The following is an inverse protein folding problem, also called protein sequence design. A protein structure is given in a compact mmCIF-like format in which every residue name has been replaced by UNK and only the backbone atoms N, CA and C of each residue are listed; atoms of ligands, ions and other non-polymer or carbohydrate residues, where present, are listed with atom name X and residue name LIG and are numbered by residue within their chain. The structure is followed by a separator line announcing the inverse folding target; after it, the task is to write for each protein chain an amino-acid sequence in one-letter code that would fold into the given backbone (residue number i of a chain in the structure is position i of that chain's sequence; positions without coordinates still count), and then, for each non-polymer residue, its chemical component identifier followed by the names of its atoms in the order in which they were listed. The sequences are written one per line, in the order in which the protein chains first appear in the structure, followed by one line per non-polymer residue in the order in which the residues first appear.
data_IF_891187180675
#
_entry.id   IF_891187180675
#
_cell.length_a   1.000
_cell.length_b   1.000
_cell.length_c   1.000
_cell.angle_alpha   90.00
_cell.angle_beta   90.00
_cell.angle_gamma   90.00
#
_symmetry.space_group_name_H-M   'P 1'
#
loop_
_entity.id
_entity.type
_entity.pdbx_description
1 polymer ?
#
# COMPACT_ATOMS: atom_id res chain seq x y z
N UNK A 1 -50.70 10.31 47.93
CA UNK A 1 -49.71 11.79 47.98
C UNK A 1 -48.26 10.96 48.30
N UNK A 2 -47.93 10.89 46.91
CA UNK A 2 -46.14 11.47 47.17
C UNK A 2 -45.93 10.95 45.53
N UNK A 3 -45.89 11.78 44.40
CA UNK A 3 -45.49 11.17 43.05
C UNK A 3 -43.63 11.24 42.62
N UNK A 4 -43.96 10.39 41.79
CA UNK A 4 -42.55 10.48 40.31
C UNK A 4 -41.10 9.85 41.26
N UNK A 5 -40.67 9.03 40.01
CA UNK A 5 -39.54 9.57 39.33
C UNK A 5 -39.32 8.78 38.51
N UNK A 6 -39.11 8.98 37.10
CA UNK A 6 -38.64 7.89 36.07
C UNK A 6 -37.15 8.24 36.02
N UNK A 7 -36.36 6.81 35.40
CA UNK A 7 -35.03 6.93 35.18
C UNK A 7 -35.05 6.25 33.81
N UNK A 8 -34.96 6.71 33.14
CA UNK A 8 -34.10 6.23 31.67
C UNK A 8 -32.92 6.24 31.64
N UNK A 9 -32.52 4.91 31.09
CA UNK A 9 -31.00 3.92 30.87
C UNK A 9 -31.01 3.84 29.34
N UNK A 10 -30.25 4.48 28.75
CA UNK A 10 -29.88 4.99 27.33
C UNK A 10 -29.72 3.85 26.82
N UNK A 11 -30.38 3.42 25.74
CA UNK A 11 -29.67 2.43 24.22
C UNK A 11 -27.86 3.11 24.29
N UNK A 12 -27.62 2.03 23.93
CA UNK A 12 -25.94 2.78 23.51
C UNK A 12 -26.44 2.13 22.06
N UNK A 13 -26.18 3.72 20.73
CA UNK A 13 -26.35 3.46 19.36
C UNK A 13 -25.09 2.51 19.27
N UNK A 14 -24.45 1.39 19.02
CA UNK A 14 -23.15 0.90 18.50
C UNK A 14 -22.94 1.49 17.07
N UNK A 15 -22.03 2.55 17.33
CA UNK A 15 -21.66 3.54 16.06
C UNK A 15 -20.84 1.98 14.95
N UNK A 16 -21.20 1.83 13.93
CA UNK A 16 -20.91 0.98 13.08
C UNK A 16 -20.26 2.21 11.93
N UNK A 17 -19.23 1.96 12.98
CA UNK A 17 -18.09 2.77 11.45
C UNK A 17 -18.12 2.11 10.33
N UNK A 18 -18.28 3.18 9.56
CA UNK A 18 -18.31 3.17 8.08
C UNK A 18 -16.89 2.69 7.71
N UNK A 19 -16.27 1.22 7.76
CA UNK A 19 -15.13 0.93 6.89
C UNK A 19 -14.41 1.09 6.25
N UNK A 20 -15.13 2.54 5.24
CA UNK A 20 -14.80 3.28 3.86
C UNK A 20 -14.23 4.65 4.61
N UNK A 21 -14.28 5.31 5.92
CA UNK A 21 -14.08 6.21 6.18
C UNK A 21 -12.51 6.06 6.80
N UNK A 22 -12.38 5.03 7.78
CA UNK A 22 -11.50 5.03 8.00
C UNK A 22 -10.25 4.37 7.29
N UNK A 23 -10.61 3.63 6.05
CA UNK A 23 -9.65 3.44 4.61
C UNK A 23 -9.40 4.58 4.07
N UNK A 24 -10.02 5.68 4.24
CA UNK A 24 -9.36 6.90 3.22
C UNK A 24 -8.79 7.72 3.96
N UNK A 25 -8.45 8.01 5.83
CA UNK A 25 -7.65 8.35 6.53
C UNK A 25 -6.81 7.57 6.07
N UNK A 26 -6.72 6.30 6.33
CA UNK A 26 -5.33 5.13 6.54
C UNK A 26 -4.49 5.36 5.06
N UNK A 27 -5.19 5.47 3.59
CA UNK A 27 -4.56 5.62 2.58
C UNK A 27 -3.68 7.04 2.62
N UNK A 28 -4.73 8.38 3.00
CA UNK A 28 -4.05 9.39 3.01
C UNK A 28 -3.03 9.40 3.88
N UNK A 29 -2.57 8.62 4.81
CA UNK A 29 -1.68 8.47 5.97
C UNK A 29 -0.10 8.00 4.82
N UNK A 30 -0.35 7.61 3.69
CA UNK A 30 0.71 7.35 2.74
C UNK A 30 0.94 8.05 1.72
N UNK A 31 0.33 9.51 1.96
CA UNK A 31 0.29 10.75 0.86
C UNK A 31 1.87 12.12 1.28
N UNK A 32 2.46 12.30 0.39
CA UNK A 32 3.40 12.76 0.45
C UNK A 32 4.57 12.78 0.04
N UNK A 33 5.84 13.07 -0.24
CA UNK A 33 7.21 13.05 -1.07
C UNK A 33 8.24 11.78 0.10
N UNK A 34 8.84 11.49 -0.53
CA UNK A 34 9.73 10.54 0.11
C UNK A 34 11.13 9.88 -0.58
N UNK A 35 12.29 10.33 0.40
CA UNK A 35 13.56 10.02 -0.32
C UNK A 35 13.97 9.30 0.48
N UNK A 36 14.92 8.19 -0.13
CA UNK A 36 15.28 7.35 1.07
C UNK A 36 16.89 6.79 -0.27
N UNK A 37 18.07 6.44 1.03
CA UNK A 37 19.11 5.05 0.45
C UNK A 37 19.07 4.26 0.90
N UNK A 38 19.70 2.70 0.20
CA UNK A 38 19.43 1.57 0.33
C UNK A 38 20.43 0.64 -0.64
N UNK A 39 19.48 -0.69 -0.14
CA UNK A 39 20.76 -1.57 -0.93
C UNK A 39 19.71 -2.66 -1.72
N UNK A 40 20.02 -2.92 -3.11
CA UNK A 40 19.18 -3.88 -3.93
C UNK A 40 20.01 -4.98 -4.32
N UNK A 41 19.42 -5.87 -4.65
CA UNK A 41 19.91 -7.87 -5.79
C UNK A 41 18.86 -7.80 -6.70
N UNK A 42 19.72 -7.70 -7.59
CA UNK A 42 18.39 -7.58 -9.35
C UNK A 42 17.89 -9.13 -9.74
N UNK A 43 19.20 -10.17 -9.23
CA UNK A 43 18.31 -11.52 -9.13
C UNK A 43 19.46 -11.79 -7.41
N UNK A 44 18.56 -13.41 -7.40
CA UNK A 44 19.53 -14.28 -5.95
C UNK A 44 21.20 -14.35 -6.09
N UNK A 45 21.58 -14.25 -6.69
CA UNK A 45 23.51 -13.90 -7.47
C UNK A 45 24.09 -12.97 -7.75
N UNK A 46 23.24 -11.83 -8.09
CA UNK A 46 24.02 -10.84 -8.31
C UNK A 46 24.57 -10.36 -7.33
N UNK A 47 25.54 -9.34 -7.30
CA UNK A 47 25.98 -8.21 -6.17
C UNK A 47 24.82 -7.25 -5.69
N UNK A 48 25.20 -6.94 -4.46
CA UNK A 48 24.12 -5.64 -3.98
C UNK A 48 24.65 -4.57 -4.84
N UNK A 49 23.78 -3.54 -5.05
CA UNK A 49 23.80 -2.45 -5.35
C UNK A 49 23.18 -1.09 -4.70
N UNK A 50 24.01 -0.30 -3.94
CA UNK A 50 23.89 1.19 -3.51
C UNK A 50 22.76 1.57 -4.82
N UNK A 51 21.20 1.97 -3.83
CA UNK A 51 20.73 2.88 -4.46
C UNK A 51 19.98 4.44 -3.78
N UNK A 52 19.91 5.51 -4.48
CA UNK A 52 19.31 6.33 -3.97
C UNK A 52 17.42 6.42 -4.55
N UNK A 53 16.54 6.30 -4.07
CA UNK A 53 15.35 6.67 -4.45
C UNK A 53 14.71 7.75 -4.12
N UNK A 54 13.61 8.15 -5.13
CA UNK A 54 12.49 9.18 -4.73
C UNK A 54 11.51 8.89 -4.58
N UNK A 55 10.22 9.11 -4.27
CA UNK A 55 9.02 8.72 -4.16
C UNK A 55 8.25 9.55 -3.78
N UNK A 56 6.97 9.96 -4.90
CA UNK A 56 5.91 11.15 -4.81
C UNK A 56 4.50 9.98 -4.73
N UNK A 57 3.93 10.15 -3.57
CA UNK A 57 2.59 9.31 -3.59
C UNK A 57 1.43 10.10 -3.31
N UNK A 58 0.14 10.09 -3.99
CA UNK A 58 -0.77 10.51 -4.01
C UNK A 58 -2.00 9.22 -3.22
N UNK A 59 -2.85 10.27 -2.76
CA UNK A 59 -3.96 9.32 -1.90
C UNK A 59 -5.09 9.88 -2.45
N UNK A 60 -6.28 9.33 -2.05
CA UNK A 60 -7.53 9.97 -2.27
C UNK A 60 -8.16 9.15 -1.59
N UNK A 61 -9.75 8.88 -1.22
CA UNK A 61 -10.36 8.32 -0.13
C UNK A 61 -10.32 6.92 -0.69
N UNK A 62 -10.47 6.87 -1.99
CA UNK A 62 -10.38 5.08 -2.98
C UNK A 62 -9.52 4.99 -3.52
N UNK A 63 -8.32 5.32 -3.87
CA UNK A 63 -7.36 5.28 -3.86
C UNK A 63 -5.44 5.72 -3.74
N UNK A 64 -4.40 4.81 -3.89
CA UNK A 64 -2.94 5.65 -3.78
C UNK A 64 -2.39 4.96 -5.37
N UNK A 65 -1.65 6.07 -5.56
CA UNK A 65 -0.94 6.01 -6.83
C UNK A 65 1.10 6.21 -5.58
N UNK A 66 1.36 5.71 -6.15
CA UNK A 66 2.80 6.06 -5.59
C UNK A 66 4.28 5.77 -6.94
N UNK A 67 4.60 6.94 -7.06
CA UNK A 67 5.22 7.18 -8.46
C UNK A 67 6.97 7.09 -8.20
N UNK A 68 7.80 6.83 -8.18
CA UNK A 68 9.59 6.80 -8.11
C UNK A 68 10.55 6.01 -9.31
N UNK A 69 11.60 6.76 -8.29
CA UNK A 69 12.65 6.64 -9.51
C UNK A 69 14.06 5.80 -8.57
N UNK A 70 14.60 4.71 -8.65
CA UNK A 70 15.44 4.73 -7.79
C UNK A 70 16.94 4.38 -8.88
N UNK A 71 17.84 5.10 -8.48
CA UNK A 71 19.36 5.38 -9.24
C UNK A 71 19.62 4.69 -8.38
N UNK A 72 20.81 3.90 -8.80
CA UNK A 72 21.75 2.92 -8.47
C UNK A 72 22.94 3.19 -9.78
N UNK A 73 24.23 3.03 -8.92
CA UNK A 73 25.87 3.30 -9.45
C UNK A 73 25.49 5.22 -10.64
N UNK A 74 26.30 5.22 -10.91
CA UNK A 74 25.94 6.67 -11.74
C UNK A 74 24.62 7.07 -12.86
N UNK A 75 24.78 6.09 -13.49
CA UNK A 75 23.45 5.81 -14.76
C UNK A 75 22.40 5.09 -14.39
N UNK A 76 22.20 4.08 -13.88
CA UNK A 76 21.34 2.68 -13.84
C UNK A 76 19.81 3.55 -13.21
N UNK A 77 18.92 3.91 -13.98
CA UNK A 77 17.73 4.50 -13.35
C UNK A 77 16.80 3.96 -13.56
N UNK A 78 15.77 2.98 -12.64
CA UNK A 78 15.17 2.32 -12.41
C UNK A 78 13.37 2.98 -11.86
N UNK A 79 12.36 3.07 -13.14
CA UNK A 79 11.11 3.35 -12.09
C UNK A 79 10.42 2.48 -11.64
N UNK A 80 9.71 2.57 -10.71
CA UNK A 80 9.28 2.08 -9.59
C UNK A 80 7.70 3.00 -9.06
N UNK A 81 6.79 2.18 -9.23
CA UNK A 81 5.27 2.71 -9.52
C UNK A 81 4.38 1.76 -8.38
N UNK A 82 3.39 1.97 -7.75
CA UNK A 82 2.40 1.01 -7.71
C UNK A 82 0.94 2.21 -7.17
N UNK A 83 -0.41 1.86 -7.98
CA UNK A 83 -1.45 2.25 -8.18
C UNK A 83 -2.74 1.03 -7.40
N UNK A 84 -3.24 1.57 -6.44
CA UNK A 84 -4.20 0.85 -6.16
C UNK A 84 -5.42 1.26 -5.79
N UNK A 85 -6.44 0.49 -6.04
CA UNK A 85 -7.84 1.29 -5.73
C UNK A 85 -8.88 0.35 -4.72
N UNK A 86 -9.34 0.91 -3.69
CA UNK A 86 -10.14 -0.03 -3.16
C UNK A 86 -11.63 -0.02 -3.42
N UNK A 87 -11.76 -1.60 -3.44
CA UNK A 87 -13.29 -1.93 -3.79
C UNK A 87 -13.90 -2.09 -2.52
N UNK A 88 -13.39 -1.39 -1.36
CA UNK A 88 -14.76 -1.57 -0.15
C UNK A 88 -14.44 -2.77 0.59
N UNK A 89 -13.50 -4.19 0.19
CA UNK A 89 -13.28 -5.11 0.77
C UNK A 89 -11.81 -5.67 0.57
N UNK A 90 -11.22 -4.68 0.04
CA UNK A 90 -9.94 -4.67 -0.28
C UNK A 90 -9.24 -4.03 -1.25
N UNK A 91 -8.08 -4.27 -1.56
CA UNK A 91 -7.00 -3.56 -2.63
C UNK A 91 -6.71 -4.40 -4.00
N UNK A 92 -6.92 -3.62 -5.18
CA UNK A 92 -6.49 -4.35 -6.23
C UNK A 92 -5.71 -2.82 -7.05
N UNK A 93 -4.54 -3.56 -8.32
CA UNK A 93 -3.70 -2.43 -8.22
C UNK A 93 -2.41 -3.43 -9.70
N UNK A 94 -1.57 -2.41 -10.06
CA UNK A 94 -0.85 -2.61 -10.35
C UNK A 94 1.09 -1.80 -9.81
N UNK A 95 1.86 -3.07 -10.17
CA UNK A 95 2.95 -2.87 -9.83
C UNK A 95 4.14 -2.83 -11.27
N UNK A 96 4.75 -1.70 -10.96
CA UNK A 96 5.92 -1.82 -11.72
C UNK A 96 7.01 -1.27 -11.03
N UNK A 97 8.13 -2.82 -11.60
CA UNK A 97 9.57 -2.42 -10.81
C UNK A 97 10.58 -3.21 -10.96
N UNK A 98 9.95 -4.48 -11.61
CA UNK A 98 9.87 -6.17 -12.22
C UNK A 98 10.70 -4.97 -13.65
N UNK A 99 11.96 -6.25 -14.04
CA UNK A 99 12.18 -6.36 -15.75
C UNK A 99 10.99 -7.23 -16.69
N UNK A 100 10.28 -7.86 -15.67
CA UNK A 100 9.26 -8.60 -16.44
C UNK A 100 7.94 -7.87 -16.84
N UNK A 101 8.05 -6.55 -16.92
CA UNK A 101 6.45 -5.96 -17.07
C UNK A 101 5.68 -5.87 -15.13
N UNK A 102 4.53 -5.20 -15.82
CA UNK A 102 3.79 -4.52 -14.86
C UNK A 102 3.05 -5.79 -14.37
N UNK A 103 3.10 -5.94 -12.89
CA UNK A 103 2.53 -6.85 -11.84
C UNK A 103 1.30 -6.69 -11.30
N UNK A 104 0.38 -7.73 -10.95
CA UNK A 104 -1.20 -7.14 -10.26
C UNK A 104 -0.62 -7.36 -8.47
N UNK A 105 -0.92 -6.45 -8.22
CA UNK A 105 -1.63 -6.77 -6.42
C UNK A 105 -2.95 -6.66 -6.66
N UNK A 106 -2.90 -7.62 -5.64
CA UNK A 106 -4.44 -7.74 -4.53
C UNK A 106 -4.27 -7.89 -3.37
N UNK A 107 -4.90 -7.29 -2.57
CA UNK A 107 -4.62 -7.54 -0.88
C UNK A 107 -5.93 -6.76 -0.19
N UNK A 108 -5.51 -6.86 1.55
CA UNK A 108 -6.39 -5.84 1.98
C UNK A 108 -5.45 -5.16 3.34
N UNK A 109 -5.89 -4.21 3.54
CA UNK A 109 -5.43 -3.59 5.07
C UNK A 109 -5.08 -4.68 6.39
N UNK A 110 -3.89 -4.80 7.24
CA UNK A 110 -4.17 -5.64 7.74
C UNK A 110 -3.73 -4.70 9.77
N UNK A 111 -4.50 -4.11 10.46
CA UNK A 111 -4.04 -3.10 10.81
C UNK A 111 -3.33 -1.74 10.18
N UNK A 112 -2.36 -1.52 10.55
CA UNK A 112 -1.52 -0.42 9.88
C UNK A 112 -0.81 -0.53 8.56
N UNK A 113 -0.81 -2.01 8.60
CA UNK A 113 0.10 -2.46 7.32
C UNK A 113 -0.92 -2.54 6.05
N UNK A 114 -0.39 -2.46 5.06
CA UNK A 114 -0.56 -3.05 3.37
C UNK A 114 -0.18 -4.24 2.82
N UNK A 115 -1.08 -5.34 3.24
CA UNK A 115 -0.24 -6.73 2.89
C UNK A 115 -1.25 -7.33 1.45
N UNK A 116 -0.17 -7.00 0.37
CA UNK A 116 -0.57 -6.99 -0.94
C UNK A 116 -0.20 -8.44 -1.26
N UNK A 117 -0.07 -9.48 -2.65
CA UNK A 117 0.00 -10.32 -2.91
C UNK A 117 0.67 -9.70 -4.40
N UNK A 118 1.61 -10.09 -4.68
CA UNK A 118 1.84 -9.52 -6.22
C UNK A 118 2.06 -10.44 -7.01
N UNK A 119 1.82 -10.80 -7.99
CA UNK A 119 2.08 -11.78 -9.30
C UNK A 119 2.38 -11.06 -10.66
N UNK A 120 3.85 -11.54 -11.08
CA UNK A 120 4.56 -11.19 -12.03
C UNK A 120 3.82 -11.89 -13.86
N UNK A 121 3.95 -10.40 -14.28
CA UNK A 121 3.71 -11.19 -15.45
C UNK A 121 4.46 -12.17 -16.16
N UNK A 122 6.04 -12.41 -15.64
CA UNK A 122 6.64 -13.37 -16.14
C UNK A 122 7.36 -13.59 -14.80
N UNK A 123 7.71 -15.32 -14.73
CA UNK A 123 8.60 -15.25 -13.30
C UNK A 123 10.14 -14.26 -13.18
N UNK A 124 10.05 -14.09 -12.31
CA UNK A 124 11.22 -13.30 -11.11
C UNK A 124 11.59 -14.00 -10.17
N UNK A 125 13.04 -14.48 -10.37
CA UNK A 125 13.56 -15.09 -9.55
C UNK A 125 13.11 -16.61 -9.05
N UNK A 126 12.69 -17.48 -10.05
CA UNK A 126 11.86 -17.94 -10.36
C UNK A 126 10.55 -18.33 -9.79
N UNK A 127 10.17 -17.40 -8.97
CA UNK A 127 8.51 -17.20 -8.53
C UNK A 127 7.72 -16.42 -9.29
N UNK A 128 6.42 -16.81 -9.39
CA UNK A 128 5.54 -16.03 -10.26
C UNK A 128 4.62 -15.07 -8.96
N UNK A 129 4.92 -15.04 -7.90
CA UNK A 129 3.82 -14.50 -6.94
C UNK A 129 4.96 -14.37 -5.64
N UNK A 130 4.90 -13.09 -5.49
CA UNK A 130 5.20 -12.28 -4.01
C UNK A 130 4.60 -11.69 -3.16
N UNK A 131 4.84 -11.36 -1.89
CA UNK A 131 3.71 -10.50 -0.84
C UNK A 131 4.77 -9.60 -0.52
N UNK A 132 4.22 -8.49 -0.57
CA UNK A 132 4.49 -7.11 0.04
C UNK A 132 3.79 -6.58 1.07
N UNK A 133 4.18 -5.91 1.67
CA UNK A 133 4.01 -5.48 2.87
C UNK A 133 4.58 -4.59 3.67
N UNK A 134 3.22 -3.02 3.29
CA UNK A 134 4.11 -1.71 4.11
C UNK A 134 3.46 -1.09 5.00
#
# INVERSE_FOLDING_TARGET
MKSMLLLLLAGGLTAVSPAHADDADFLRSFQGSFAGNGTVKVTTNAPTVNVSCTFNSGATSTSLSLDGNCRGLVLVTRAISADLKSNGKGYTGVYVGSRTGPAQLNGKRSGNALSLAIRWAKEVNGDRTARLTV
#
